data_IF_186314891674
#
_entry.id   IF_186314891674
#
_cell.length_a   1.000
_cell.length_b   1.000
_cell.length_c   1.000
_cell.angle_alpha   90.00
_cell.angle_beta   90.00
_cell.angle_gamma   90.00
#
_symmetry.space_group_name_H-M   'P 1'
#
loop_
_entity.id
_entity.type
_entity.pdbx_description
1 polymer ?
#
# COMPACT_ATOMS: atom_id res chain seq x y z
N UNK A 1 -0.02 17.03 -9.35
CA UNK A 1 1.41 17.27 -9.76
C UNK A 1 1.93 16.49 -11.12
N UNK A 2 2.76 17.74 -12.11
CA UNK A 2 2.86 16.72 -13.51
C UNK A 2 4.56 15.97 -13.33
N UNK A 3 4.49 15.19 -14.01
CA UNK A 3 5.88 14.52 -14.65
C UNK A 3 6.14 13.78 -13.53
N UNK A 4 5.28 13.34 -12.78
CA UNK A 4 5.74 12.33 -11.08
C UNK A 4 5.63 11.22 -11.64
N UNK A 5 6.88 10.78 -10.50
CA UNK A 5 6.63 9.17 -10.50
C UNK A 5 5.61 8.49 -9.30
N UNK A 6 4.55 7.79 -9.22
CA UNK A 6 3.66 7.68 -8.01
C UNK A 6 3.63 6.27 -8.36
N UNK A 7 3.47 5.62 -6.90
CA UNK A 7 3.03 4.60 -6.33
C UNK A 7 1.34 4.73 -5.80
N UNK A 8 1.05 3.67 -6.49
CA UNK A 8 -0.66 3.77 -6.01
C UNK A 8 -0.72 2.32 -5.35
N UNK A 9 -2.25 2.05 -5.07
CA UNK A 9 -3.08 0.80 -4.67
C UNK A 9 -4.40 0.71 -5.55
N UNK A 10 -4.64 1.86 -6.26
CA UNK A 10 -5.99 1.87 -7.22
C UNK A 10 -5.73 0.84 -8.22
N UNK A 11 -6.89 0.66 -8.82
CA UNK A 11 -7.18 -0.53 -9.72
C UNK A 11 -6.30 0.36 -11.79
N UNK A 12 -5.86 1.43 -11.78
CA UNK A 12 -5.94 1.54 -13.42
C UNK A 12 -4.34 2.43 -12.99
N UNK A 13 -3.73 2.71 -13.86
CA UNK A 13 -2.23 3.40 -14.24
C UNK A 13 -2.88 4.14 -15.41
N UNK A 14 -3.22 3.94 -16.42
CA UNK A 14 -3.18 4.95 -17.95
C UNK A 14 -2.57 5.90 -17.41
N UNK A 15 -2.39 6.27 -18.75
CA UNK A 15 -1.52 8.05 -18.99
C UNK A 15 -2.71 8.76 -18.55
N UNK A 16 -2.23 9.84 -18.33
CA UNK A 16 -3.30 11.34 -17.34
C UNK A 16 -3.89 11.06 -16.71
N UNK A 17 -4.44 9.80 -15.89
CA UNK A 17 -5.31 9.73 -14.98
C UNK A 17 -5.12 10.22 -13.81
N UNK A 18 -3.88 10.43 -13.20
CA UNK A 18 -3.74 10.86 -11.75
C UNK A 18 -3.28 12.35 -11.92
N UNK A 19 -2.42 12.62 -12.96
CA UNK A 19 -1.85 14.09 -13.62
C UNK A 19 -0.74 13.99 -14.87
N UNK A 20 -0.58 14.60 -15.63
CA UNK A 20 -0.25 14.58 -17.06
C UNK A 20 1.24 14.55 -16.57
N UNK A 21 1.60 13.68 -17.52
CA UNK A 21 3.09 12.69 -17.84
C UNK A 21 3.60 11.80 -16.41
N UNK A 22 2.28 12.10 -15.76
CA UNK A 22 3.08 11.29 -14.17
C UNK A 22 2.91 9.70 -14.60
N UNK A 23 3.74 8.89 -14.47
CA UNK A 23 4.19 7.63 -14.17
C UNK A 23 3.75 6.92 -12.90
N UNK A 24 2.72 6.05 -13.11
CA UNK A 24 1.82 5.49 -11.84
C UNK A 24 2.58 4.01 -12.17
N UNK A 25 2.97 3.28 -11.28
CA UNK A 25 3.07 2.07 -10.37
C UNK A 25 1.86 1.62 -9.33
N UNK A 26 1.47 0.31 -9.83
CA UNK A 26 0.55 -0.18 -9.55
C UNK A 26 0.38 -1.20 -8.32
N UNK A 27 0.29 -1.47 -6.78
CA UNK A 27 0.50 -2.89 -6.12
C UNK A 27 0.02 -2.71 -4.65
N UNK A 28 0.62 -3.29 -3.86
CA UNK A 28 -0.23 -3.43 -2.65
C UNK A 28 0.14 -2.65 -1.71
N UNK A 29 -0.59 -2.04 -0.62
CA UNK A 29 -0.59 -1.04 0.15
C UNK A 29 0.36 -1.56 1.34
N UNK A 30 1.05 -2.68 1.10
CA UNK A 30 2.13 -2.80 1.88
C UNK A 30 3.34 -2.70 1.58
N UNK A 31 3.29 -2.86 -0.17
CA UNK A 31 4.62 -2.61 -0.82
C UNK A 31 4.44 -1.09 -0.89
N UNK A 32 3.15 -0.48 -0.47
CA UNK A 32 3.55 0.91 -1.09
C UNK A 32 3.45 1.94 0.26
N UNK A 33 3.30 1.24 1.05
CA UNK A 33 3.93 1.67 2.65
C UNK A 33 5.41 1.23 2.52
N UNK A 34 5.68 0.67 2.05
CA UNK A 34 7.78 0.24 2.32
C UNK A 34 8.28 1.40 1.20
N UNK A 35 7.98 1.82 -0.12
CA UNK A 35 7.99 1.89 -1.14
C UNK A 35 8.04 3.82 -0.76
N UNK A 36 7.01 4.11 0.13
CA UNK A 36 6.56 5.74 0.79
C UNK A 36 7.92 5.98 2.00
N UNK A 37 8.27 4.88 2.47
CA UNK A 37 9.19 4.93 3.75
C UNK A 37 10.61 5.04 3.15
N UNK A 38 10.84 4.48 1.79
CA UNK A 38 12.09 4.15 1.04
C UNK A 38 12.69 5.09 0.01
N UNK A 39 11.27 5.69 -0.45
CA UNK A 39 11.45 6.89 -1.25
C UNK A 39 11.72 6.03 -2.53
N UNK A 40 11.77 4.76 -2.85
CA UNK A 40 11.96 4.09 -4.09
C UNK A 40 11.59 2.95 -3.96
N UNK A 41 11.74 2.21 -5.36
CA UNK A 41 11.03 0.90 -5.34
C UNK A 41 11.86 -0.26 -4.33
N UNK A 42 11.65 -0.84 -3.67
CA UNK A 42 12.47 -1.76 -2.81
C UNK A 42 12.56 -2.85 -4.01
N UNK A 43 13.44 -3.73 -3.99
CA UNK A 43 14.09 -5.22 -3.73
C UNK A 43 13.28 -5.93 -3.04
N UNK A 44 12.73 -7.79 -4.00
CA UNK A 44 11.47 -8.23 -3.46
C UNK A 44 12.35 -8.82 -1.72
N UNK A 45 13.71 -8.84 -1.44
CA UNK A 45 14.84 -8.66 -0.46
C UNK A 45 14.10 -7.72 0.68
N UNK A 46 14.16 -6.61 0.56
CA UNK A 46 14.40 -5.66 1.12
C UNK A 46 12.90 -5.72 1.51
N UNK A 47 11.70 -5.79 0.66
CA UNK A 47 10.29 -5.77 1.20
C UNK A 47 10.00 -7.49 2.04
N UNK A 48 10.76 -8.07 1.56
CA UNK A 48 10.04 -9.30 2.57
C UNK A 48 10.95 -9.43 4.36
N UNK A 49 11.96 -9.09 3.65
CA UNK A 49 12.58 -8.37 5.44
C UNK A 49 12.16 -7.26 6.06
N UNK A 50 11.47 -6.66 5.56
CA UNK A 50 10.66 -5.61 6.41
C UNK A 50 9.41 -6.27 6.71
N UNK A 51 8.43 -6.60 5.58
CA UNK A 51 7.28 -7.35 5.68
C UNK A 51 7.17 -8.71 6.87
N UNK A 52 8.77 -9.34 7.00
CA UNK A 52 8.71 -10.56 7.79
C UNK A 52 8.51 -9.83 9.09
N UNK A 53 9.97 -8.39 9.53
CA UNK A 53 9.70 -8.21 11.00
C UNK A 53 8.72 -7.14 11.54
N UNK A 54 7.45 -6.94 10.57
CA UNK A 54 6.11 -5.70 11.20
C UNK A 54 5.19 -6.38 10.79
N UNK A 55 4.54 -6.88 9.63
CA UNK A 55 3.74 -7.77 9.64
C UNK A 55 3.33 -9.09 9.75
N UNK A 56 4.24 -9.75 9.34
CA UNK A 56 4.26 -11.05 10.10
C UNK A 56 3.77 -11.48 11.79
N UNK A 57 4.31 -10.72 12.79
CA UNK A 57 4.44 -10.88 13.77
C UNK A 57 2.87 -10.21 14.56
N UNK A 58 2.27 -9.27 13.74
CA UNK A 58 1.06 -8.74 13.88
C UNK A 58 0.11 -8.95 12.84
N UNK A 59 0.17 -9.94 12.38
CA UNK A 59 -1.04 -10.32 11.20
C UNK A 59 -2.18 -10.45 11.76
N UNK A 60 -2.78 -11.17 12.55
CA UNK A 60 -4.25 -10.66 13.60
C UNK A 60 -4.50 -9.71 13.54
N UNK A 61 -4.02 -8.90 14.15
CA UNK A 61 -4.10 -7.77 14.71
C UNK A 61 -4.44 -6.28 13.37
N UNK A 62 -3.89 -6.73 12.76
CA UNK A 62 -3.70 -5.93 11.16
C UNK A 62 -4.72 -6.20 10.03
N UNK A 63 -5.07 -7.85 9.75
CA UNK A 63 -5.94 -7.45 9.12
C UNK A 63 -7.20 -8.39 9.46
N UNK A 64 -7.81 -7.04 10.47
CA UNK A 64 -9.39 -7.19 11.57
C UNK A 64 -10.34 -6.93 10.50
N UNK A 65 -10.90 -7.48 9.88
CA UNK A 65 -12.55 -6.36 9.14
C UNK A 65 -13.09 -5.56 10.16
N UNK A 66 -14.16 -4.78 9.55
CA UNK A 66 -15.12 -4.29 10.66
C UNK A 66 -15.99 -5.49 10.50
N UNK A 67 -16.69 -5.93 11.67
CA UNK A 67 -17.52 -6.46 11.72
C UNK A 67 -18.53 -5.78 12.72
N UNK A 68 -19.58 -4.94 12.39
CA UNK A 68 -20.85 -4.09 12.73
C UNK A 68 -21.56 -4.98 14.06
N UNK A 69 -21.80 -5.97 13.62
CA UNK A 69 -22.47 -6.97 14.62
C UNK A 69 -21.89 -7.09 16.05
N UNK A 70 -20.74 -7.55 15.85
CA UNK A 70 -19.83 -7.83 17.30
C UNK A 70 -19.77 -6.83 18.00
N UNK A 71 -20.56 -5.04 17.61
CA UNK A 71 -19.72 -3.85 18.06
C UNK A 71 -20.95 -2.96 18.54
N UNK A 72 -20.27 -2.74 20.23
CA UNK A 72 -21.43 -2.64 21.13
C UNK A 72 -22.47 -1.57 20.68
N UNK A 73 -21.76 -0.31 19.99
CA UNK A 73 -21.98 0.84 19.50
C UNK A 73 -22.65 0.85 18.30
N UNK A 74 -23.09 -0.54 17.46
CA UNK A 74 -23.88 -0.53 16.25
C UNK A 74 -25.03 -1.62 16.66
N UNK A 75 -25.04 -1.63 17.94
CA UNK A 75 -26.51 -2.91 18.49
C UNK A 75 -27.74 -1.91 19.06
#
# INVERSE_FOLDING_TARGET
>A
PDGVNMFSTSTRNFDERIGDGAKVYLGSAELGAVTARMGKLPTPAEFLAIYNEKIVPNKEKIYRYLQFDEMPEYK
#
